data_IF_071758479241
#
_entry.id   IF_071758479241
#
_cell.length_a   1.000
_cell.length_b   1.000
_cell.length_c   1.000
_cell.angle_alpha   90.00
_cell.angle_beta   90.00
_cell.angle_gamma   90.00
#
_symmetry.space_group_name_H-M   'P 1'
#
loop_
_entity.id
_entity.type
_entity.pdbx_description
1 polymer ?
#
# COMPACT_ATOMS: atom_id res chain seq x y z
N UNK A 1 5.15 -13.79 -7.78
CA UNK A 1 5.37 -12.69 -6.64
C UNK A 1 5.17 -11.59 -7.23
N UNK A 2 4.43 -10.67 -6.50
CA UNK A 2 3.85 -9.14 -6.77
C UNK A 2 4.29 -7.92 -5.71
N UNK A 3 4.81 -7.05 -5.81
CA UNK A 3 5.34 -6.05 -5.42
C UNK A 3 4.51 -4.90 -5.60
N UNK A 4 3.96 -4.66 -4.29
CA UNK A 4 3.51 -3.17 -4.15
C UNK A 4 3.92 -2.13 -3.31
N UNK A 5 4.06 -0.73 -4.03
CA UNK A 5 5.10 0.55 -3.60
C UNK A 5 4.14 1.53 -3.29
N UNK A 6 4.16 1.76 -2.28
CA UNK A 6 3.56 2.98 -2.16
C UNK A 6 3.72 4.28 -2.67
N UNK A 7 2.66 4.85 -3.32
CA UNK A 7 2.81 6.30 -3.83
C UNK A 7 2.60 7.16 -3.06
N UNK A 8 3.53 8.12 -2.95
CA UNK A 8 3.29 9.16 -1.74
C UNK A 8 2.36 9.96 -2.53
N UNK A 9 2.04 10.19 -3.98
CA UNK A 9 1.55 11.41 -4.14
C UNK A 9 -0.45 10.87 -5.07
N UNK A 10 -0.27 10.01 -3.89
CA UNK A 10 -1.91 9.16 -4.35
C UNK A 10 -2.75 10.24 -3.69
N UNK A 11 -3.46 10.68 -4.56
CA UNK A 11 -4.96 11.87 -4.18
C UNK A 11 -5.33 11.17 -2.26
N UNK A 12 -5.86 10.40 -2.19
CA UNK A 12 -6.14 9.81 -0.59
C UNK A 12 -5.40 10.47 0.42
N UNK A 13 -3.77 10.35 -0.40
CA UNK A 13 -2.85 10.73 0.94
C UNK A 13 -2.44 12.07 1.09
N UNK A 14 -2.31 12.71 -0.16
CA UNK A 14 -2.59 14.10 -0.64
C UNK A 14 -3.36 15.28 0.07
N UNK A 15 -4.45 14.82 0.32
CA UNK A 15 -5.72 15.78 0.43
C UNK A 15 -5.78 15.52 1.91
N UNK A 16 -5.04 14.69 2.30
CA UNK A 16 -4.74 15.14 3.97
C UNK A 16 -3.86 15.67 4.73
N UNK A 17 -2.78 15.80 3.95
CA UNK A 17 -1.48 16.21 4.18
C UNK A 17 -1.57 17.75 4.22
N UNK A 18 -1.05 18.29 5.48
CA UNK A 18 -1.13 19.96 5.78
C UNK A 18 -0.16 20.90 4.94
N UNK A 19 0.20 21.69 5.45
CA UNK A 19 1.29 22.41 4.58
C UNK A 19 2.84 22.21 5.37
N UNK A 20 3.69 21.80 4.81
CA UNK A 20 5.13 20.79 4.98
C UNK A 20 4.90 19.76 5.51
N UNK A 21 4.00 19.43 5.14
CA UNK A 21 3.92 17.81 5.42
C UNK A 21 4.04 17.01 4.39
N UNK A 22 4.81 15.50 4.58
CA UNK A 22 4.79 14.64 3.18
C UNK A 22 4.31 13.01 4.32
N UNK A 23 4.44 12.28 2.98
CA UNK A 23 3.64 10.96 3.26
C UNK A 23 4.87 10.26 4.42
N UNK A 24 6.11 10.86 4.76
CA UNK A 24 7.15 10.24 5.62
C UNK A 24 7.08 10.73 6.91
N UNK A 25 6.43 12.53 6.80
CA UNK A 25 5.83 12.88 8.31
C UNK A 25 4.70 12.56 8.83
N UNK A 26 3.89 11.57 8.02
CA UNK A 26 3.03 11.56 8.84
C UNK A 26 2.64 10.30 8.47
N UNK A 27 3.09 9.34 8.47
CA UNK A 27 3.13 7.58 8.71
C UNK A 27 2.03 6.83 8.79
N UNK A 28 1.34 7.37 9.80
CA UNK A 28 -0.04 6.95 10.27
C UNK A 28 -1.33 6.72 8.93
N UNK A 29 -0.70 8.28 8.73
CA UNK A 29 -1.52 8.35 7.16
C UNK A 29 -1.24 7.51 6.29
N UNK A 30 -0.16 7.44 5.56
CA UNK A 30 0.06 6.75 4.43
C UNK A 30 0.00 5.24 4.56
N UNK A 31 0.35 4.41 6.31
CA UNK A 31 -0.16 3.06 5.87
C UNK A 31 -1.32 3.42 5.73
N UNK A 32 -2.14 3.86 6.52
CA UNK A 32 -3.75 3.85 6.32
C UNK A 32 -4.18 3.57 4.98
N UNK A 33 -3.68 4.67 4.43
CA UNK A 33 -4.26 4.58 2.38
C UNK A 33 -2.86 3.55 2.14
N UNK A 34 -1.96 3.29 2.05
CA UNK A 34 -1.11 2.16 2.07
C UNK A 34 -2.31 0.87 1.49
N UNK A 35 -2.63 0.51 2.86
CA UNK A 35 -3.43 -0.76 3.54
C UNK A 35 -4.89 -1.24 2.43
N UNK A 36 -5.09 0.36 2.29
CA UNK A 36 -6.77 0.47 1.61
C UNK A 36 -6.42 0.22 0.27
N UNK A 37 -5.11 0.40 -0.60
CA UNK A 37 -5.01 0.89 -1.55
C UNK A 37 -4.30 -1.21 -1.80
N UNK A 38 -4.03 -1.68 -0.56
CA UNK A 38 -3.50 -3.47 -0.91
C UNK A 38 -4.93 -4.30 -0.90
N UNK A 39 -5.78 -3.27 0.08
CA UNK A 39 -6.75 -4.79 -0.10
C UNK A 39 -7.35 -4.78 -1.27
N UNK A 40 -7.89 -3.32 -1.87
CA UNK A 40 -8.19 -3.19 -3.48
C UNK A 40 -7.36 -3.80 -4.39
N UNK A 41 -6.12 -3.77 -4.41
CA UNK A 41 -5.23 -5.06 -5.38
C UNK A 41 -5.63 -6.28 -5.16
N UNK A 42 -5.59 -6.98 -3.42
CA UNK A 42 -5.75 -8.40 -3.43
C UNK A 42 -7.17 -8.73 -3.78
N UNK A 43 -8.02 -7.98 -3.64
CA UNK A 43 -9.54 -8.35 -4.18
C UNK A 43 -9.71 -8.47 -5.46
N UNK A 44 -8.79 -7.23 -6.31
CA UNK A 44 -8.83 -7.07 -8.26
C UNK A 44 -8.25 -8.54 -7.96
N UNK A 45 -7.05 -9.20 -7.73
CA UNK A 45 -6.11 -10.56 -8.07
C UNK A 45 -6.97 -11.51 -7.68
N UNK A 46 -7.78 -11.49 -6.33
CA UNK A 46 -8.83 -12.46 -6.14
C UNK A 46 -9.96 -12.77 -7.04
N UNK A 47 -10.46 -11.77 -7.99
CA UNK A 47 -11.51 -11.48 -9.12
C UNK A 47 -10.64 -12.20 -10.57
N UNK A 48 -9.48 -11.41 -10.98
CA UNK A 48 -8.48 -12.25 -11.95
C UNK A 48 -8.14 -13.78 -11.42
N UNK A 49 -8.13 -14.34 -10.48
CA UNK A 49 -7.57 -15.66 -10.85
C UNK A 49 -8.42 -16.16 -10.26
N UNK A 50 -9.61 -16.34 -10.32
CA UNK A 50 -11.22 -16.93 -10.03
C UNK A 50 -11.01 -16.99 -8.30
N UNK A 51 -10.77 -16.76 -7.88
CA UNK A 51 -10.20 -16.77 -6.32
C UNK A 51 -8.37 -17.02 -6.23
N UNK A 52 -8.03 -16.25 -5.08
CA UNK A 52 -7.14 -16.68 -3.95
C UNK A 52 -7.27 -17.75 -2.58
N UNK A 53 -7.01 -18.87 -2.67
CA UNK A 53 -7.51 -19.79 -1.75
C UNK A 53 -6.08 -19.49 -0.36
N UNK A 54 -5.02 -19.34 -0.99
CA UNK A 54 -3.95 -18.56 -0.57
C UNK A 54 -3.08 -17.86 -0.91
N UNK A 55 -2.30 -16.77 -0.01
CA UNK A 55 -1.29 -15.73 0.03
C UNK A 55 -0.85 -15.40 1.01
N UNK A 56 0.59 -15.21 0.68
CA UNK A 56 1.60 -14.81 1.67
C UNK A 56 2.13 -13.63 1.26
N UNK A 57 1.70 -12.57 2.34
CA UNK A 57 2.43 -11.19 2.21
C UNK A 57 3.24 -10.53 3.71
N UNK A 58 4.25 -9.60 3.00
CA UNK A 58 4.86 -9.18 3.79
C UNK A 58 5.43 -7.73 3.74
N UNK A 59 4.55 -6.83 4.42
CA UNK A 59 4.57 -5.30 4.79
C UNK A 59 6.03 -4.94 5.41
N UNK A 60 7.00 -3.80 4.61
CA UNK A 60 8.05 -3.61 5.46
C UNK A 60 7.98 -2.13 5.24
N UNK A 61 9.42 -1.07 5.79
CA UNK A 61 9.27 -0.42 5.22
C UNK A 61 10.77 0.01 4.25
N UNK A 62 10.52 0.85 3.15
CA UNK A 62 11.95 0.43 2.56
C UNK A 62 12.83 1.78 3.44
N UNK A 63 14.18 2.32 2.89
CA UNK A 63 15.12 3.06 3.05
C UNK A 63 14.62 4.31 3.61
N UNK A 64 13.32 5.07 2.33
CA UNK A 64 13.18 6.20 2.17
C UNK A 64 11.29 6.47 3.60
N UNK A 65 11.09 5.26 4.11
CA UNK A 65 10.32 5.33 5.15
C UNK A 65 8.99 4.99 4.64
N UNK A 66 8.63 4.89 3.52
CA UNK A 66 8.02 5.07 2.76
C UNK A 66 7.31 3.14 2.65
N UNK A 67 6.35 2.59 2.98
CA UNK A 67 5.51 0.71 2.72
C UNK A 67 5.71 0.26 1.48
N UNK A 68 5.95 -0.77 1.73
CA UNK A 68 6.14 -1.68 0.43
C UNK A 68 5.60 -2.88 1.19
N UNK A 69 5.17 -3.28 -0.04
CA UNK A 69 4.31 -5.17 0.07
C UNK A 69 4.83 -6.29 -0.96
N UNK A 70 5.59 -7.25 -0.37
CA UNK A 70 5.62 -8.36 -1.29
C UNK A 70 4.83 -9.13 -1.07
N UNK A 71 4.28 -9.69 -1.73
CA UNK A 71 3.20 -10.94 -2.30
C UNK A 71 3.38 -11.83 -3.17
N UNK A 72 3.28 -13.46 -2.53
CA UNK A 72 3.20 -14.58 -3.25
C UNK A 72 1.73 -14.87 -3.20
N UNK A 73 0.67 -14.77 -4.13
CA UNK A 73 0.44 -15.73 -4.73
C UNK A 73 0.16 -17.05 -5.12
#
# INVERSE_FOLDING_TARGET
>A
MITATCNPNWPELASQLGPGQSATTVPHLTVRVFKARLYQLMRQLGELFGGLEYYVSAIEFQKRGLPHAHIVV
#
